data_IF_610416985066
#
_entry.id   IF_610416985066
#
_cell.length_a   1.000
_cell.length_b   1.000
_cell.length_c   1.000
_cell.angle_alpha   90.00
_cell.angle_beta   90.00
_cell.angle_gamma   90.00
#
_symmetry.space_group_name_H-M   'P 1'
#
loop_
_entity.id
_entity.type
_entity.pdbx_description
1 polymer ?
#
# COMPACT_ATOMS: atom_id res chain seq x y z
N UNK A 1 9.64 8.48 -8.64
CA UNK A 1 9.65 6.69 -7.98
C UNK A 1 9.55 6.85 -6.85
N UNK A 2 8.82 6.07 -6.45
CA UNK A 2 7.80 5.50 -5.00
C UNK A 2 8.10 4.27 -4.74
N UNK A 3 8.44 4.00 -3.26
CA UNK A 3 8.51 2.10 -2.96
C UNK A 3 7.52 1.75 -1.41
N UNK A 4 7.45 0.66 -1.75
CA UNK A 4 6.78 0.22 -0.61
C UNK A 4 7.74 -1.33 -0.05
N UNK A 5 8.27 -0.99 1.07
CA UNK A 5 9.21 -2.30 1.51
C UNK A 5 8.14 -2.77 2.41
N UNK A 6 7.50 -4.24 1.82
CA UNK A 6 7.03 -5.17 2.28
C UNK A 6 6.99 -6.17 3.98
N UNK A 7 8.26 -6.54 3.30
CA UNK A 7 8.91 -7.08 4.47
C UNK A 7 10.21 -7.10 4.27
N UNK A 8 11.69 -7.62 5.35
CA UNK A 8 12.73 -7.93 4.76
C UNK A 8 13.19 -9.07 3.77
N UNK A 9 12.53 -10.20 3.52
CA UNK A 9 12.57 -11.08 2.90
C UNK A 9 11.72 -11.08 1.68
N UNK A 10 11.01 -10.25 1.39
CA UNK A 10 10.33 -9.76 -0.03
C UNK A 10 10.80 -8.45 -1.07
N UNK A 11 10.46 -8.81 -2.14
CA UNK A 11 10.73 -7.81 -2.77
C UNK A 11 9.98 -6.29 -2.70
N UNK A 12 10.95 -5.23 -2.86
CA UNK A 12 10.29 -4.40 -3.05
C UNK A 12 9.40 -3.65 -3.68
N UNK A 13 7.77 -3.12 -3.37
CA UNK A 13 6.83 -2.67 -4.46
C UNK A 13 7.34 -1.31 -4.87
N UNK A 14 7.71 -1.52 -6.54
CA UNK A 14 8.13 -0.07 -6.95
C UNK A 14 6.83 0.62 -7.59
N UNK A 15 6.63 1.47 -7.49
CA UNK A 15 5.50 2.48 -8.18
C UNK A 15 5.66 3.93 -8.43
N UNK A 16 4.63 4.65 -9.08
CA UNK A 16 4.67 6.49 -9.14
C UNK A 16 4.85 6.71 -7.50
N UNK A 17 5.03 7.46 -7.26
CA UNK A 17 4.88 8.38 -5.98
C UNK A 17 3.30 8.59 -5.80
N UNK A 18 2.83 9.33 -6.92
CA UNK A 18 1.09 9.46 -6.81
C UNK A 18 0.90 8.54 -6.69
N UNK A 19 0.89 7.05 -7.42
CA UNK A 19 -0.15 5.86 -7.10
C UNK A 19 -0.57 5.34 -6.01
N UNK A 20 1.18 5.48 -5.13
CA UNK A 20 1.63 5.12 -3.93
C UNK A 20 0.30 6.21 -2.96
N UNK A 21 0.69 7.53 -2.85
CA UNK A 21 0.00 8.07 -2.45
C UNK A 21 -1.62 8.51 -2.86
N UNK A 22 -2.49 8.18 -3.90
CA UNK A 22 -3.28 7.61 -4.19
C UNK A 22 -4.13 6.51 -3.07
N UNK A 23 -3.26 5.14 -3.42
CA UNK A 23 -3.85 4.54 -2.49
C UNK A 23 -3.85 4.75 -0.83
N UNK A 24 -2.47 5.13 -0.43
CA UNK A 24 -2.59 5.62 0.85
C UNK A 24 -4.14 6.55 1.27
N UNK A 25 -4.64 7.64 0.73
CA UNK A 25 -5.37 8.82 0.60
C UNK A 25 -6.62 7.96 0.39
N UNK A 26 -6.61 6.96 -0.72
CA UNK A 26 -7.74 6.29 -0.49
C UNK A 26 -8.04 5.01 0.78
N UNK A 27 -7.59 4.81 1.34
CA UNK A 27 -7.12 4.30 2.53
C UNK A 27 -7.88 4.89 3.82
N UNK A 28 -6.95 6.07 4.24
CA UNK A 28 -7.67 6.91 4.67
C UNK A 28 -9.11 7.62 5.06
N UNK A 29 -9.05 7.91 3.17
CA UNK A 29 -10.94 7.80 3.43
C UNK A 29 -11.59 6.72 3.19
N UNK A 30 -11.01 5.51 3.40
CA UNK A 30 -12.42 4.13 3.89
C UNK A 30 -12.58 3.85 4.98
N UNK A 31 -10.97 3.99 5.88
CA UNK A 31 -11.14 3.16 7.32
C UNK A 31 -10.82 4.29 8.00
N UNK A 32 -10.72 5.46 7.45
CA UNK A 32 -10.28 6.62 8.67
C UNK A 32 -8.63 6.78 8.83
N UNK A 33 -8.07 8.15 9.48
CA UNK A 33 -7.04 8.51 10.02
C UNK A 33 -6.41 7.60 11.25
N UNK A 34 -6.07 6.53 10.78
CA UNK A 34 -5.10 5.18 11.15
C UNK A 34 -3.73 6.21 11.55
N UNK A 35 -3.20 5.86 13.15
CA UNK A 35 -1.92 6.64 12.71
C UNK A 35 -0.74 5.97 11.80
N UNK A 36 -0.84 4.50 11.36
CA UNK A 36 0.05 4.06 10.42
C UNK A 36 -0.14 4.44 8.77
N UNK A 37 -1.21 4.96 8.61
CA UNK A 37 -1.25 5.00 7.32
C UNK A 37 -0.73 6.85 7.90
N UNK A 38 -1.53 7.78 8.77
CA UNK A 38 -0.57 8.70 8.63
C UNK A 38 0.72 8.66 8.15
N UNK A 39 1.80 7.81 9.33
CA UNK A 39 3.21 7.78 8.82
C UNK A 39 3.54 7.49 7.50
N UNK A 40 2.77 6.45 7.07
CA UNK A 40 2.90 6.15 5.77
C UNK A 40 2.71 7.06 4.19
N UNK A 41 2.08 8.08 5.28
CA UNK A 41 1.65 9.42 4.29
C UNK A 41 2.76 10.41 4.53
N UNK A 42 2.79 11.08 5.22
CA UNK A 42 4.18 11.55 6.14
C UNK A 42 5.11 11.41 5.25
N UNK A 43 5.52 10.63 5.50
CA UNK A 43 6.84 9.77 4.81
C UNK A 43 7.23 10.08 3.18
N UNK A 44 6.12 10.14 2.47
CA UNK A 44 6.18 10.86 1.01
C UNK A 44 5.72 12.40 1.27
N UNK A 45 4.87 13.15 2.20
CA UNK A 45 4.69 14.46 2.18
C UNK A 45 6.28 15.13 2.77
N UNK A 46 7.29 14.58 3.59
CA UNK A 46 8.83 15.16 3.53
C UNK A 46 9.74 14.58 2.29
N UNK A 47 9.19 14.43 1.74
CA UNK A 47 10.37 14.13 0.63
C UNK A 47 11.04 12.77 0.41
N UNK A 48 10.57 11.75 1.14
CA UNK A 48 11.28 10.87 1.17
C UNK A 48 9.91 9.98 -0.28
N UNK A 49 10.81 8.88 -0.40
CA UNK A 49 10.42 7.98 -2.21
C UNK A 49 9.88 6.57 -1.29
N UNK A 50 9.83 6.61 0.31
CA UNK A 50 9.80 4.85 0.20
C UNK A 50 8.95 5.14 1.98
N UNK A 51 7.98 4.52 1.95
CA UNK A 51 7.14 3.79 3.00
C UNK A 51 7.24 2.25 3.41
N UNK A 52 7.14 1.63 4.48
CA UNK A 52 6.94 0.50 5.38
C UNK A 52 6.20 0.01 6.15
N UNK A 53 5.77 -0.94 4.88
CA UNK A 53 4.58 -1.84 5.30
C UNK A 53 5.29 -3.10 6.30
N UNK A 54 6.47 -3.23 6.32
CA UNK A 54 7.18 -4.49 6.97
C UNK A 54 6.78 -4.19 8.43
N UNK A 55 7.22 -3.18 8.79
CA UNK A 55 7.30 -2.45 10.19
C UNK A 55 5.91 -2.84 10.97
N UNK A 56 3.99 -2.75 10.26
CA UNK A 56 2.94 -3.00 10.22
C UNK A 56 2.59 -4.45 10.89
N UNK A 57 1.72 -4.21 12.23
CA UNK A 57 1.30 -5.36 12.54
C UNK A 57 0.14 -6.14 11.66
N UNK A 58 0.01 -7.54 11.50
CA UNK A 58 -0.73 -8.36 10.93
C UNK A 58 -2.39 -7.68 10.93
N UNK A 59 -2.88 -7.24 11.48
CA UNK A 59 -4.08 -6.54 11.67
C UNK A 59 -3.88 -4.78 10.87
N UNK A 60 -2.79 -4.09 11.02
CA UNK A 60 -2.84 -2.73 10.38
C UNK A 60 -2.64 -3.08 9.02
N UNK A 61 -1.70 -4.02 8.50
CA UNK A 61 -1.43 -4.70 7.18
C UNK A 61 -2.74 -5.12 6.70
N UNK A 62 -3.33 -5.94 6.84
CA UNK A 62 -4.42 -6.78 6.74
C UNK A 62 -6.04 -5.45 6.37
N UNK A 63 -5.82 -4.35 7.22
CA UNK A 63 -6.91 -3.37 7.23
C UNK A 63 -6.25 -2.25 5.71
N UNK A 64 -5.04 -2.66 5.71
CA UNK A 64 -4.41 -1.54 4.31
C UNK A 64 -4.40 -3.05 2.88
N UNK A 65 -4.38 -3.66 2.92
CA UNK A 65 -4.66 -4.64 2.24
C UNK A 65 -6.01 -4.66 1.69
N UNK A 66 -6.92 -4.05 2.41
CA UNK A 66 -8.11 -4.75 2.36
C UNK A 66 -8.86 -3.24 1.59
N UNK A 67 -8.26 -1.79 1.93
CA UNK A 67 -8.30 -0.45 1.28
C UNK A 67 -7.30 -0.86 -0.14
N UNK A 68 -6.90 -1.69 -0.17
CA UNK A 68 -5.66 -1.96 -1.42
C UNK A 68 -6.51 -2.61 -2.59
N UNK A 69 -7.21 -3.26 -1.80
CA UNK A 69 -7.94 -3.96 -2.59
C UNK A 69 -9.11 -3.66 -3.22
N UNK A 70 -9.74 -2.65 -2.46
CA UNK A 70 -11.14 -2.35 -2.73
C UNK A 70 -10.67 -1.07 -3.83
N UNK A 71 -9.63 -0.25 -3.55
CA UNK A 71 -9.13 0.47 -4.67
C UNK A 71 -9.31 -0.18 -6.06
N UNK A 72 -8.40 -1.18 -6.06
CA UNK A 72 -8.01 -2.05 -6.86
C UNK A 72 -9.42 -2.17 -7.81
N UNK A 73 -10.74 -3.44 -6.95
CA UNK A 73 -11.97 -3.58 -7.21
C UNK A 73 -12.76 -1.82 -7.95
N UNK A 74 -12.48 -1.48 -7.54
CA UNK A 74 -13.09 0.16 -7.59
C UNK A 74 -12.59 0.47 -9.21
N UNK A 75 -11.35 0.17 -9.77
CA UNK A 75 -10.82 0.39 -10.89
C UNK A 75 -10.32 2.08 -10.30
N UNK A 76 -9.86 2.94 -9.23
CA UNK A 76 -10.02 4.12 -8.59
C UNK A 76 -9.08 4.91 -9.48
N UNK A 77 -7.56 3.93 -9.99
CA UNK A 77 -6.54 4.53 -10.23
C UNK A 77 -6.89 5.30 -11.69
N UNK A 78 -7.75 4.69 -12.31
CA UNK A 78 -7.95 4.95 -13.87
C UNK A 78 -8.84 6.22 -13.82
N UNK A 79 -10.31 6.74 -12.20
CA UNK A 79 -10.80 7.53 -12.13
C UNK A 79 -9.53 8.52 -11.85
N UNK A 80 -8.51 8.58 -11.18
CA UNK A 80 -7.62 9.36 -11.25
C UNK A 80 -6.51 9.90 -11.94
N UNK A 81 -6.59 9.07 -13.14
CA UNK A 81 -5.85 9.44 -14.52
C UNK A 81 -4.93 8.40 -15.00
N UNK A 82 -4.71 7.77 -13.75
CA UNK A 82 -3.52 6.66 -14.56
C UNK A 82 -3.52 5.97 -15.12
N UNK A 83 -2.92 5.25 -16.11
CA UNK A 83 -3.42 4.29 -17.07
C UNK A 83 -2.36 2.94 -16.83
N UNK A 84 -2.72 1.26 -17.29
CA UNK A 84 -2.29 0.34 -17.18
C UNK A 84 -2.00 -0.08 -15.70
N UNK A 85 -2.82 0.47 -14.14
CA UNK A 85 -2.44 -0.26 -13.47
C UNK A 85 -2.77 -1.36 -12.51
N UNK A 86 -3.00 -2.20 -13.82
CA UNK A 86 -3.96 -3.18 -13.00
C UNK A 86 -2.89 -4.55 -12.79
N UNK A 87 -1.99 -4.55 -13.79
CA UNK A 87 -1.05 -5.92 -12.82
C UNK A 87 0.30 -4.94 -12.05
N UNK A 88 0.15 -3.91 -12.05
CA UNK A 88 0.67 -3.06 -10.79
C UNK A 88 0.11 -3.53 -9.39
N UNK A 89 -0.99 -2.84 -9.38
CA UNK A 89 -1.87 -2.91 -8.05
C UNK A 89 -2.25 -4.53 -7.75
N UNK A 90 -1.90 -5.63 -8.61
CA UNK A 90 -2.02 -6.86 -8.50
C UNK A 90 -0.79 -7.37 -7.79
N UNK A 91 0.84 -6.89 -7.94
CA UNK A 91 1.83 -7.17 -7.91
C UNK A 91 1.50 -6.71 -6.30
N UNK A 92 1.24 -5.59 -5.64
CA UNK A 92 1.27 -5.06 -4.68
C UNK A 92 0.14 -6.15 -3.40
N UNK A 93 -0.93 -6.37 -3.82
CA UNK A 93 -1.76 -7.52 -3.65
C UNK A 93 -1.00 -9.00 -2.86
N UNK A 94 -0.55 -9.25 -3.75
CA UNK A 94 0.36 -10.41 -3.73
C UNK A 94 1.35 -10.51 -2.98
N UNK A 95 2.13 -9.16 -2.73
CA UNK A 95 3.49 -8.80 -1.98
C UNK A 95 2.69 -8.70 -0.39
N UNK A 96 1.75 -8.34 -0.21
CA UNK A 96 0.74 -7.99 1.21
C UNK A 96 0.43 -9.42 1.48
N UNK A 97 0.08 -10.28 0.85
CA UNK A 97 -0.77 -11.17 0.89
C UNK A 97 0.41 -12.24 1.34
N UNK A 98 1.55 -12.19 0.76
CA UNK A 98 2.88 -13.04 1.40
C UNK A 98 3.27 -12.62 2.32
N UNK A 99 3.27 -11.73 2.67
CA UNK A 99 3.51 -11.09 4.25
C UNK A 99 2.71 -11.54 5.10
N UNK A 100 1.61 -11.37 5.14
CA UNK A 100 0.48 -11.90 6.07
C UNK A 100 0.31 -13.06 6.19
N UNK A 101 0.83 -14.06 5.06
CA UNK A 101 0.94 -15.42 5.57
C UNK A 101 2.11 -15.58 5.99
N UNK A 102 3.16 -14.92 5.98
CA UNK A 102 4.52 -15.03 7.29
C UNK A 102 4.12 -14.87 8.56
N UNK A 103 3.56 -13.99 8.44
CA UNK A 103 3.05 -13.13 10.12
C UNK A 103 2.41 -14.19 10.76
N UNK A 104 1.47 -15.19 9.74
CA UNK A 104 0.45 -15.96 10.49
C UNK A 104 0.93 -17.36 10.95
N UNK A 105 1.87 -17.90 10.66
CA UNK A 105 3.22 -18.88 10.49
C UNK A 105 4.17 -18.77 11.46
N UNK A 106 4.41 -17.46 12.92
CA UNK A 106 4.96 -17.30 13.64
C UNK A 106 4.04 -17.30 14.72
#
# INVERSE_FOLDING_TARGET
>A
MGVLSVGDDLPVWGGGRRIIYSIIEYAIGTIGERPYLTTLKESFDHGYNHADLGALTRYELSEFRNAAASYARNIQWKREGFKDCEELMQELLDLVDARLTQLTTH
#
